data_IF_062170953889
#
_entry.id   IF_062170953889
#
_cell.length_a   1.000
_cell.length_b   1.000
_cell.length_c   1.000
_cell.angle_alpha   90.00
_cell.angle_beta   90.00
_cell.angle_gamma   90.00
#
_symmetry.space_group_name_H-M   'P 1'
#
loop_
_entity.id
_entity.type
_entity.pdbx_description
1 polymer ?
#
# COMPACT_ATOMS: atom_id res chain seq x y z
N UNK A 1 23.56 10.18 -13.83
CA UNK A 1 23.37 9.89 -12.81
C UNK A 1 24.09 10.31 -11.84
N UNK A 2 23.93 11.14 -10.64
CA UNK A 2 25.39 11.42 -9.80
C UNK A 2 24.60 10.69 -8.55
N UNK A 3 25.32 10.34 -7.71
CA UNK A 3 25.30 9.02 -6.54
C UNK A 3 26.34 9.39 -5.22
N UNK A 4 25.52 9.51 -4.34
CA UNK A 4 26.80 8.97 -3.12
C UNK A 4 27.47 7.76 -2.99
N UNK A 5 26.74 7.14 -3.32
CA UNK A 5 27.44 5.58 -3.70
C UNK A 5 28.48 5.32 -4.14
N UNK A 6 29.75 5.62 -3.71
CA UNK A 6 31.39 5.30 -4.12
C UNK A 6 31.38 3.94 -4.93
N UNK A 7 31.19 3.19 -3.87
CA UNK A 7 31.38 1.60 -3.89
C UNK A 7 30.01 0.58 -4.47
N UNK A 8 29.41 1.07 -5.40
CA UNK A 8 28.50 0.62 -6.05
C UNK A 8 28.81 0.22 -7.33
N UNK A 9 28.39 -0.22 -8.05
CA UNK A 9 28.56 -1.13 -9.23
C UNK A 9 27.41 0.24 -10.24
N UNK A 10 27.95 0.60 -11.27
CA UNK A 10 27.01 0.98 -12.20
C UNK A 10 25.73 0.43 -12.58
N UNK A 11 26.00 -1.13 -12.40
CA UNK A 11 24.43 -1.79 -12.24
C UNK A 11 23.36 -1.38 -11.11
N UNK A 12 24.35 -1.92 -10.04
CA UNK A 12 23.42 -1.52 -8.90
C UNK A 12 23.00 -0.42 -9.00
N UNK A 13 23.38 0.63 -9.29
CA UNK A 13 23.08 2.27 -9.34
C UNK A 13 21.72 2.34 -10.22
N UNK A 14 21.88 1.82 -11.46
CA UNK A 14 20.70 2.17 -12.36
C UNK A 14 19.82 0.72 -11.98
N UNK A 15 19.74 -0.06 -11.21
CA UNK A 15 18.99 -0.99 -10.59
C UNK A 15 18.23 0.08 -10.00
N UNK A 16 19.21 0.68 -8.59
CA UNK A 16 18.27 1.31 -7.64
C UNK A 16 17.44 2.35 -8.04
N UNK A 17 18.07 3.10 -8.88
CA UNK A 17 17.07 4.00 -10.19
C UNK A 17 16.07 4.08 -10.50
N UNK A 18 15.90 2.52 -10.91
CA UNK A 18 14.69 1.64 -12.18
C UNK A 18 13.92 1.60 -10.62
N UNK A 19 13.80 1.11 -9.33
CA UNK A 19 12.89 1.72 -8.37
C UNK A 19 11.90 2.83 -8.03
N UNK A 20 12.49 3.80 -8.48
CA UNK A 20 12.06 5.04 -8.84
C UNK A 20 10.64 5.31 -9.49
N UNK A 21 10.77 4.41 -10.37
CA UNK A 21 9.04 4.43 -10.90
C UNK A 21 8.19 3.68 -9.90
N UNK A 22 8.80 3.07 -9.05
CA UNK A 22 7.40 2.74 -8.13
C UNK A 22 6.50 3.65 -7.30
N UNK A 23 6.84 5.09 -7.39
CA UNK A 23 6.19 6.34 -6.96
C UNK A 23 4.89 6.70 -7.59
N UNK A 24 5.05 6.34 -8.76
CA UNK A 24 4.86 6.99 -10.27
C UNK A 24 3.18 6.00 -9.58
N UNK A 25 2.97 4.81 -9.90
CA UNK A 25 1.62 4.38 -9.78
C UNK A 25 1.17 4.43 -8.20
N UNK A 26 1.72 4.80 -7.38
CA UNK A 26 1.48 5.40 -5.68
C UNK A 26 1.13 6.64 -5.70
N UNK A 27 1.48 7.61 -6.36
CA UNK A 27 0.80 8.61 -6.72
C UNK A 27 -0.24 8.88 -7.53
N UNK A 28 -0.59 8.20 -9.00
CA UNK A 28 -1.93 7.43 -9.67
C UNK A 28 -2.77 7.36 -8.83
N UNK A 29 -2.91 6.23 -8.08
CA UNK A 29 -3.31 5.96 -6.91
C UNK A 29 -4.28 6.04 -5.97
N UNK A 30 -3.20 7.11 -5.67
CA UNK A 30 -3.50 8.18 -4.56
C UNK A 30 -5.03 9.51 -5.50
N UNK A 31 -4.53 9.59 -6.40
CA UNK A 31 -5.32 10.66 -6.92
C UNK A 31 -6.56 10.24 -8.01
N UNK A 32 -6.51 9.07 -8.13
CA UNK A 32 -7.32 8.57 -8.77
C UNK A 32 -8.83 8.40 -8.17
N UNK A 33 -9.72 9.11 -8.70
CA UNK A 33 -10.81 9.01 -8.31
C UNK A 33 -11.82 7.49 -8.22
N UNK A 34 -11.74 6.83 -9.29
CA UNK A 34 -12.62 5.69 -9.50
C UNK A 34 -11.73 4.29 -8.64
N UNK A 35 -11.02 4.07 -8.53
CA UNK A 35 -9.72 2.61 -8.08
C UNK A 35 -8.86 3.46 -6.64
N UNK A 36 -8.67 4.42 -6.50
CA UNK A 36 -7.83 5.75 -5.80
C UNK A 36 -8.57 6.36 -4.48
N UNK A 37 -8.19 7.52 -4.04
CA UNK A 37 -8.43 8.17 -2.95
C UNK A 37 -9.40 9.41 -3.41
N UNK A 38 -9.59 9.95 -4.71
CA UNK A 38 -9.72 10.45 -5.37
C UNK A 38 -9.02 12.15 -4.81
N UNK A 39 -8.16 12.20 -4.45
CA UNK A 39 -7.38 13.29 -3.98
C UNK A 39 -7.48 14.59 -5.40
N UNK A 40 -7.28 14.20 -6.61
CA UNK A 40 -7.29 15.17 -7.32
C UNK A 40 -8.69 15.60 -7.76
N UNK A 41 -9.82 15.14 -7.30
CA UNK A 41 -10.77 15.91 -7.47
C UNK A 41 -10.91 16.72 -6.09
N UNK A 42 -10.38 17.11 -5.04
CA UNK A 42 -10.91 17.92 -3.69
C UNK A 42 -10.18 18.94 -4.13
N UNK A 43 -10.91 20.43 -3.80
CA UNK A 43 -10.45 21.50 -3.34
C UNK A 43 -10.50 21.94 -1.96
N UNK A 44 -9.47 22.08 -1.07
CA UNK A 44 -8.98 22.04 0.23
C UNK A 44 -8.31 23.81 -0.07
N UNK A 45 -9.77 24.97 0.49
CA UNK A 45 -9.20 26.07 0.87
C UNK A 45 -7.83 26.63 1.71
N UNK A 46 -8.40 25.41 2.72
CA UNK A 46 -7.19 25.82 3.78
C UNK A 46 -6.30 25.25 4.23
N UNK A 47 -4.97 25.54 3.78
CA UNK A 47 -3.81 24.30 3.65
C UNK A 47 -3.89 23.59 4.83
N UNK A 48 -4.23 23.75 6.38
CA UNK A 48 -4.00 23.39 8.01
C UNK A 48 -5.01 22.22 7.48
N UNK A 49 -6.08 22.37 7.13
CA UNK A 49 -6.67 21.56 6.57
C UNK A 49 -6.46 19.82 5.40
N UNK A 50 -6.04 20.64 4.91
CA UNK A 50 -4.97 20.08 3.69
C UNK A 50 -4.08 19.55 3.82
N UNK A 51 -3.17 19.69 4.91
CA UNK A 51 -2.26 18.56 5.34
C UNK A 51 -2.27 17.68 6.18
N UNK A 52 -3.29 17.98 7.10
CA UNK A 52 -4.30 17.25 8.04
C UNK A 52 -4.60 16.22 6.88
N UNK A 53 -5.33 15.90 6.14
CA UNK A 53 -6.27 15.64 5.57
C UNK A 53 -4.94 14.22 4.59
N UNK A 54 -3.86 15.02 3.90
CA UNK A 54 -3.06 14.35 3.42
C UNK A 54 -2.06 13.54 4.69
N UNK A 55 -1.92 13.34 5.56
CA UNK A 55 -1.61 12.84 6.65
C UNK A 55 -2.77 11.51 6.70
N UNK A 56 -3.57 12.08 6.82
CA UNK A 56 -4.58 10.79 6.74
C UNK A 56 -4.71 9.81 6.22
N UNK A 57 -4.81 10.42 4.60
CA UNK A 57 -4.59 9.40 3.21
C UNK A 57 -2.85 9.16 3.75
N UNK A 58 -2.07 9.66 4.07
CA UNK A 58 -0.53 8.56 3.57
C UNK A 58 -0.75 7.40 4.89
N UNK A 59 -1.28 7.62 5.93
CA UNK A 59 -1.78 6.53 7.27
C UNK A 59 -2.97 5.37 6.24
N UNK A 60 -4.10 6.10 5.46
CA UNK A 60 -5.08 5.04 4.66
C UNK A 60 -4.17 4.34 4.23
N UNK A 61 -3.08 4.99 2.83
CA UNK A 61 -2.19 4.04 1.85
C UNK A 61 -1.49 2.95 2.63
N UNK A 62 -0.89 3.36 3.91
CA UNK A 62 -0.11 2.46 4.59
C UNK A 62 -0.60 1.37 5.18
N UNK A 63 -1.76 1.30 5.77
CA UNK A 63 -2.65 0.18 6.28
C UNK A 63 -3.27 -0.60 5.18
N UNK A 64 -3.39 0.15 3.74
CA UNK A 64 -4.18 -0.71 2.96
C UNK A 64 -2.90 -1.36 2.24
N UNK A 65 -2.29 -0.82 2.08
CA UNK A 65 -0.56 -1.46 1.35
C UNK A 65 -0.05 -2.79 2.09
N UNK A 66 -0.03 -2.51 3.33
CA UNK A 66 -0.27 -3.47 4.81
C UNK A 66 -0.95 -4.47 4.27
N UNK A 67 -2.21 -4.59 4.37
CA UNK A 67 -3.84 -5.30 4.26
C UNK A 67 -3.20 -6.37 2.49
N UNK A 68 -3.07 -5.32 1.77
CA UNK A 68 -2.81 -6.31 0.60
C UNK A 68 -1.80 -6.90 0.74
N UNK A 69 -0.11 -6.47 1.18
CA UNK A 69 0.98 -7.63 1.62
C UNK A 69 0.19 -8.67 2.29
N UNK A 70 -0.46 -8.66 3.30
CA UNK A 70 -1.14 -10.00 4.11
C UNK A 70 -2.02 -10.60 3.38
N UNK A 71 -2.98 -10.30 2.86
CA UNK A 71 -3.75 -10.99 1.67
C UNK A 71 -2.40 -11.65 0.48
N UNK A 72 -1.40 -11.15 0.48
CA UNK A 72 -0.79 -11.39 -0.88
C UNK A 72 -0.10 -12.69 -0.20
N UNK A 73 0.84 -12.62 1.28
CA UNK A 73 0.89 -13.53 2.12
C UNK A 73 0.18 -14.80 1.92
N UNK A 74 -1.31 -14.92 2.20
CA UNK A 74 -2.02 -15.72 2.18
C UNK A 74 -2.28 -16.36 1.04
N UNK A 75 -1.59 -15.95 -0.30
CA UNK A 75 -2.50 -16.54 -1.69
C UNK A 75 -3.53 -15.90 -2.10
N UNK A 76 -4.52 -14.88 -1.33
CA UNK A 76 -5.21 -14.18 -1.75
C UNK A 76 -5.08 -13.99 -2.92
N UNK A 77 -4.23 -12.75 -3.31
CA UNK A 77 -4.34 -12.12 -4.58
C UNK A 77 -4.86 -13.00 -5.65
N UNK A 78 -4.39 -14.01 -5.88
CA UNK A 78 -5.17 -14.96 -7.01
C UNK A 78 -6.44 -15.13 -7.10
N UNK A 79 -7.13 -14.58 -5.90
CA UNK A 79 -8.88 -14.39 -6.08
C UNK A 79 -8.80 -13.21 -6.52
N UNK A 80 -8.48 -12.18 -6.55
CA UNK A 80 -8.13 -10.68 -6.77
C UNK A 80 -7.96 -10.70 -8.31
N UNK A 81 -7.52 -11.42 -9.11
CA UNK A 81 -6.75 -10.99 -10.86
C UNK A 81 -7.58 -12.32 -11.01
N UNK A 82 -8.52 -12.21 -13.01
CA UNK A 82 -8.66 -12.75 -13.49
C UNK A 82 -7.57 -14.02 -14.25
N UNK A 83 -6.36 -13.21 -14.63
CA UNK A 83 -5.51 -13.95 -15.45
C UNK A 83 -4.64 -15.15 -14.35
N UNK A 84 -4.23 -15.53 -15.89
CA UNK A 84 -3.12 -16.69 -14.71
C UNK A 84 -1.50 -16.17 -14.40
N UNK A 85 -1.35 -14.71 -14.79
CA UNK A 85 -0.23 -14.65 -14.97
C UNK A 85 0.51 -15.40 -13.48
N UNK A 86 1.74 -15.63 -13.48
CA UNK A 86 2.26 -16.03 -12.09
C UNK A 86 3.00 -14.70 -11.46
N UNK A 87 3.10 -13.32 -12.08
CA UNK A 87 4.10 -12.26 -11.46
C UNK A 87 2.36 -12.02 -10.83
N UNK A 88 2.66 -10.25 -9.48
CA UNK A 88 2.11 -9.45 -9.35
C UNK A 88 1.79 -8.50 -10.51
N UNK A 89 0.00 -8.51 -10.33
CA UNK A 89 -0.83 -7.71 -11.34
C UNK A 89 -1.43 -6.79 -10.57
N UNK A 90 -1.71 -6.98 -9.57
CA UNK A 90 -2.04 -5.66 -8.76
C UNK A 90 -1.36 -5.25 -8.16
N UNK A 91 -0.69 -4.18 -7.72
CA UNK A 91 -0.26 -3.33 -6.45
C UNK A 91 -0.78 -3.78 -5.00
N UNK A 92 0.08 -3.64 -4.22
CA UNK A 92 -0.31 -4.03 -2.45
C UNK A 92 -1.35 -2.84 -2.20
N UNK A 93 -0.96 -1.94 -2.46
CA UNK A 93 -2.43 -1.22 -2.31
C UNK A 93 -3.40 -0.95 -2.71
N UNK A 94 -3.82 -1.32 -4.11
CA UNK A 94 -4.63 -2.12 -5.04
C UNK A 94 -5.45 -3.15 -4.54
N UNK A 95 -4.75 -4.31 -3.81
CA UNK A 95 -5.38 -5.44 -3.54
C UNK A 95 -5.61 -4.96 -2.04
N UNK A 96 -5.30 -4.21 -1.34
CA UNK A 96 -5.39 -3.82 0.00
C UNK A 96 -6.64 -2.99 -0.30
N UNK A 97 -7.36 -2.47 -1.16
CA UNK A 97 -8.84 -1.41 -1.33
C UNK A 97 -9.43 -2.87 -1.34
N UNK A 98 -9.03 -3.71 -2.48
CA UNK A 98 -10.21 -4.39 -2.79
C UNK A 98 -10.14 -5.73 -1.96
N UNK A 99 -9.33 -5.86 -0.74
CA UNK A 99 -9.48 -6.19 0.25
C UNK A 99 -10.31 -6.17 1.43
N UNK A 100 -10.26 -4.92 1.19
CA UNK A 100 -10.98 -3.83 2.26
C UNK A 100 -12.79 -3.90 1.94
N UNK A 101 -12.82 -3.64 0.60
CA UNK A 101 -14.03 -3.45 0.25
C UNK A 101 -15.03 -5.18 0.60
N UNK A 102 -14.45 -6.14 0.06
CA UNK A 102 -14.17 -7.30 0.94
C UNK A 102 -14.82 -7.71 2.12
N UNK A 103 -14.00 -7.15 3.00
CA UNK A 103 -14.30 -7.22 4.49
C UNK A 103 -16.00 -7.53 5.02
N UNK A 104 -16.66 -6.51 5.13
CA UNK A 104 -17.69 -6.44 5.03
C UNK A 104 -18.86 -7.76 5.15
N UNK A 105 -18.64 -8.46 4.28
CA UNK A 105 -19.08 -10.01 3.66
C UNK A 105 -17.74 -11.30 3.61
N UNK A 106 -17.45 -10.84 4.15
CA UNK A 106 -16.09 -11.68 4.47
C UNK A 106 -16.56 -13.06 5.15
N UNK A 107 -16.36 -14.19 4.62
CA UNK A 107 -16.32 -15.42 5.84
C UNK A 107 -15.11 -15.30 7.06
N UNK A 108 -15.92 -15.76 8.21
CA UNK A 108 -14.60 -15.42 9.48
C UNK A 108 -13.30 -16.51 9.27
N UNK A 109 -13.37 -17.70 8.31
CA UNK A 109 -12.28 -18.64 8.59
C UNK A 109 -11.38 -17.55 7.43
N UNK A 110 -12.27 -16.74 6.23
CA UNK A 110 -11.16 -16.42 5.34
C UNK A 110 -10.70 -14.66 6.06
N UNK A 111 -11.10 -14.00 6.98
CA UNK A 111 -11.15 -12.88 7.63
C UNK A 111 -10.47 -13.23 8.57
N UNK A 112 -10.44 -13.78 9.52
CA UNK A 112 -9.65 -13.88 11.02
C UNK A 112 -7.97 -13.84 10.30
N UNK A 113 -7.30 -15.14 9.80
CA UNK A 113 -6.12 -14.86 9.39
C UNK A 113 -5.75 -13.68 8.44
N UNK A 114 -6.55 -12.99 7.87
CA UNK A 114 -6.29 -11.86 7.04
C UNK A 114 -5.85 -10.71 8.11
N UNK A 115 -6.73 -10.67 8.98
CA UNK A 115 -6.50 -9.15 9.81
C UNK A 115 -5.12 -10.32 11.05
N UNK A 116 -5.23 -11.65 11.61
CA UNK A 116 -4.24 -12.05 12.28
C UNK A 116 -2.41 -11.71 11.13
N UNK A 117 -2.80 -11.75 10.19
CA UNK A 117 -1.46 -11.49 9.01
C UNK A 117 -0.61 -9.93 9.10
N UNK A 118 -1.87 -9.32 8.80
CA UNK A 118 -2.02 -7.35 9.23
C UNK A 118 -1.82 -7.11 10.80
N UNK A 119 -2.28 -7.45 11.52
CA UNK A 119 -1.72 -7.49 12.97
C UNK A 119 -0.14 -7.67 13.08
N UNK A 120 -0.07 -9.18 12.59
CA UNK A 120 1.59 -9.39 12.88
C UNK A 120 2.83 -8.06 12.09
N UNK A 121 1.49 -7.46 10.84
CA UNK A 121 2.91 -7.02 9.90
C UNK A 121 3.03 -5.72 10.30
N UNK A 122 2.32 -5.21 10.94
CA UNK A 122 1.65 -3.67 12.05
C UNK A 122 3.00 -3.56 13.21
N UNK A 123 3.33 -4.91 13.88
CA UNK A 123 3.78 -4.90 15.09
C UNK A 123 5.41 -5.12 14.53
N UNK A 124 5.80 -5.59 13.31
CA UNK A 124 6.86 -6.12 13.18
C UNK A 124 7.83 -4.79 12.40
N UNK A 125 6.90 -3.61 12.05
CA UNK A 125 7.45 -2.10 11.18
C UNK A 125 7.54 -1.58 12.67
N UNK A 126 8.74 -0.86 12.38
CA UNK A 126 8.98 0.29 13.35
C UNK A 126 8.02 1.29 13.52
N UNK A 127 8.11 1.78 12.66
CA UNK A 127 6.75 3.20 12.07
C UNK A 127 5.13 2.97 12.66
N UNK A 128 4.76 1.82 12.51
CA UNK A 128 3.94 1.23 12.87
C UNK A 128 3.29 0.38 14.37
N UNK A 129 4.80 -0.17 15.11
CA UNK A 129 4.84 -0.57 16.21
C UNK A 129 4.60 0.30 17.13
N UNK A 130 4.36 1.50 17.22
CA UNK A 130 4.01 2.79 18.25
C UNK A 130 2.64 3.07 18.26
N UNK A 131 1.56 2.42 17.43
CA UNK A 131 0.49 2.78 16.92
C UNK A 131 -0.19 1.59 17.23
N UNK A 132 0.08 0.22 17.76
CA UNK A 132 -0.72 -1.19 18.36
C UNK A 132 0.28 -1.20 19.63
N UNK A 133 0.35 -0.51 20.61
CA UNK A 133 0.79 -0.33 22.06
C UNK A 133 -0.30 0.81 22.44
N UNK A 134 -0.83 1.64 21.67
CA UNK A 134 -2.45 2.42 22.55
C UNK A 134 -3.01 2.22 23.30
N UNK A 135 -3.68 0.30 23.08
CA UNK A 135 -4.61 -0.03 23.46
C UNK A 135 -4.11 -1.08 24.45
#
# INVERSE_FOLDING_TARGET
MATSKADASAREIVNLYARRWTIEPSFRDTKDLRFGMGLGAVRIGDPQRRDRLLLLNAFAVLFLTLLGEAGEALGMDRHLKVNTAKRRTHSLFRQGCMLYDLIPAMPEPRLRPLIERFLEMLKNKPITAQLTNIA
#
